data_IF_902747991844
#
_entry.id   IF_902747991844
#
_cell.length_a   1.000
_cell.length_b   1.000
_cell.length_c   1.000
_cell.angle_alpha   90.00
_cell.angle_beta   90.00
_cell.angle_gamma   90.00
#
_symmetry.space_group_name_H-M   'P 1'
#
loop_
_entity.id
_entity.type
_entity.pdbx_description
1 polymer ?
#
# COMPACT_ATOMS: atom_id res chain seq x y z
N UNK A 1 30.53 15.37 -6.74
CA UNK A 1 29.56 15.55 -6.13
C UNK A 1 28.53 14.44 -6.01
N UNK A 2 28.94 13.20 -5.87
CA UNK A 2 28.00 12.04 -6.52
C UNK A 2 26.50 12.24 -5.83
N UNK A 3 25.69 12.48 -6.55
CA UNK A 3 24.31 12.21 -5.67
C UNK A 3 23.97 10.95 -6.00
N UNK A 4 23.93 10.75 -4.16
CA UNK A 4 23.41 9.91 -3.27
C UNK A 4 22.17 8.86 -3.88
N UNK A 5 22.09 7.98 -4.49
CA UNK A 5 20.68 7.11 -5.51
C UNK A 5 19.70 6.60 -4.31
N UNK A 6 18.76 7.87 -4.36
CA UNK A 6 17.69 7.72 -3.95
C UNK A 6 17.37 6.74 -2.73
N UNK A 7 17.57 7.06 -1.90
CA UNK A 7 17.24 6.05 -0.68
C UNK A 7 15.23 7.01 -0.37
N UNK A 8 15.05 6.23 -0.51
CA UNK A 8 13.22 6.68 -0.60
C UNK A 8 13.03 8.04 0.59
N UNK A 9 12.85 8.80 -0.69
CA UNK A 9 12.79 10.56 0.37
C UNK A 9 11.69 10.27 1.49
N UNK A 10 11.05 8.72 1.75
CA UNK A 10 9.98 8.73 2.93
C UNK A 10 10.12 7.64 3.38
N UNK A 11 10.19 7.28 4.35
CA UNK A 11 9.76 6.06 5.16
C UNK A 11 8.60 6.38 5.77
N UNK A 12 7.43 5.04 5.12
CA UNK A 12 5.86 4.81 4.79
C UNK A 12 5.33 5.31 6.28
N UNK A 13 6.06 5.06 7.48
CA UNK A 13 6.21 4.91 8.93
C UNK A 13 6.71 5.82 9.41
N UNK A 14 5.71 6.75 10.33
CA UNK A 14 6.55 7.41 11.66
C UNK A 14 8.30 6.56 12.62
N UNK A 15 9.31 6.81 12.35
CA UNK A 15 10.15 6.21 12.98
C UNK A 15 9.98 7.02 14.74
N UNK A 16 10.51 6.57 15.44
CA UNK A 16 10.80 7.26 16.80
C UNK A 16 11.97 8.72 16.75
N UNK A 17 11.48 9.69 17.35
CA UNK A 17 12.57 10.40 17.05
C UNK A 17 14.06 9.93 17.32
N UNK A 18 14.69 10.38 17.00
CA UNK A 18 16.14 10.15 16.42
C UNK A 18 16.53 9.01 15.88
N UNK A 19 15.52 8.02 15.03
CA UNK A 19 15.60 6.97 14.39
C UNK A 19 15.85 7.26 13.15
N UNK A 20 16.30 6.65 12.15
CA UNK A 20 16.61 6.85 10.87
C UNK A 20 16.61 5.62 10.02
N UNK A 21 15.72 4.87 9.36
CA UNK A 21 16.21 3.75 8.48
C UNK A 21 17.21 4.00 7.39
N UNK A 22 18.28 3.47 7.62
CA UNK A 22 19.36 3.68 7.12
C UNK A 22 19.74 2.45 5.89
N UNK A 23 19.33 2.23 4.99
CA UNK A 23 19.22 1.49 4.09
C UNK A 23 20.75 1.41 3.28
N UNK A 24 21.28 2.06 3.57
CA UNK A 24 22.67 2.50 2.52
C UNK A 24 23.85 1.73 3.17
N UNK A 25 23.69 0.99 4.61
CA UNK A 25 24.45 0.29 5.61
C UNK A 25 24.70 -1.27 4.81
N UNK A 26 23.64 -1.26 3.95
CA UNK A 26 23.77 -3.01 3.32
C UNK A 26 23.58 -3.19 2.06
N UNK A 27 23.31 -1.72 1.22
CA UNK A 27 22.87 -1.35 -0.10
C UNK A 27 23.58 -1.03 -0.96
N UNK A 28 24.84 -0.38 -0.08
CA UNK A 28 26.01 0.36 -1.09
C UNK A 28 26.81 -0.51 -1.90
N UNK A 29 27.45 0.30 -2.75
CA UNK A 29 28.26 -0.61 -3.89
C UNK A 29 28.99 -1.59 -3.66
N UNK A 30 29.64 -0.97 -2.03
CA UNK A 30 30.53 -1.88 -1.57
C UNK A 30 30.32 -3.38 -1.46
N UNK A 31 29.42 -3.98 -1.39
CA UNK A 31 29.04 -5.34 -1.04
C UNK A 31 28.60 -5.92 -2.33
N UNK A 32 30.19 -5.71 -3.58
CA UNK A 32 30.45 -6.32 -4.55
C UNK A 32 29.80 -7.69 -5.23
N UNK A 33 28.72 -8.72 -5.44
CA UNK A 33 28.51 -9.39 -5.78
C UNK A 33 27.52 -10.33 -4.80
N UNK A 34 26.77 -9.91 -3.55
CA UNK A 34 26.16 -10.39 -2.32
C UNK A 34 24.82 -9.73 -2.62
N UNK A 35 24.76 -8.62 -2.64
CA UNK A 35 22.94 -7.99 -2.26
C UNK A 35 22.97 -6.84 -3.74
N UNK A 36 21.51 -7.10 -3.98
CA UNK A 36 21.18 -5.98 -5.20
C UNK A 36 21.11 -5.05 -4.36
N UNK A 37 21.69 -4.14 -5.52
CA UNK A 37 21.09 -2.24 -5.02
C UNK A 37 19.91 -2.20 -4.90
N UNK A 38 19.93 -1.05 -4.29
CA UNK A 38 18.31 -0.62 -3.89
C UNK A 38 17.36 0.06 -4.80
N UNK A 39 17.98 0.16 -6.18
CA UNK A 39 17.27 0.81 -7.24
C UNK A 39 16.72 -0.34 -7.49
N UNK A 40 17.21 -1.99 -7.26
CA UNK A 40 16.52 -3.03 -7.78
C UNK A 40 14.97 -3.42 -6.85
N UNK A 41 14.58 -2.38 -5.95
CA UNK A 41 13.43 -3.36 -4.96
C UNK A 41 12.43 -0.95 -5.59
N UNK A 42 12.21 -0.97 -7.18
CA UNK A 42 11.52 -0.02 -7.16
C UNK A 42 9.96 -0.24 -7.01
N UNK A 43 9.60 0.63 -5.72
CA UNK A 43 7.70 0.45 -5.10
C UNK A 43 6.99 1.29 -6.41
N UNK A 44 7.38 1.36 -7.94
CA UNK A 44 6.86 1.79 -8.87
C UNK A 44 5.41 1.40 -8.80
N UNK A 45 4.41 2.43 -9.42
CA UNK A 45 3.08 2.17 -9.65
C UNK A 45 2.65 0.68 -10.23
N UNK A 46 3.49 0.01 -11.41
CA UNK A 46 3.49 -1.20 -11.74
C UNK A 46 3.73 -2.31 -10.91
N UNK A 47 5.09 -1.88 -10.23
CA UNK A 47 5.06 -2.92 -8.65
C UNK A 47 3.90 -3.11 -7.59
N UNK A 48 3.34 -1.99 -6.98
CA UNK A 48 1.88 -1.68 -6.52
C UNK A 48 0.75 -2.49 -6.98
N UNK A 49 0.55 -2.29 -8.54
CA UNK A 49 -0.31 -3.25 -8.92
C UNK A 49 -0.08 -4.42 -9.37
N UNK A 50 0.98 -5.42 -9.20
CA UNK A 50 1.07 -6.35 -8.80
C UNK A 50 1.86 -7.14 -7.97
N UNK A 51 1.75 -5.88 -7.05
CA UNK A 51 2.96 -6.54 -5.25
C UNK A 51 2.02 -8.30 -4.88
N UNK A 52 0.64 -8.50 -5.54
CA UNK A 52 0.20 -10.20 -5.00
C UNK A 52 0.81 -11.23 -5.60
N UNK A 53 1.79 -11.05 -6.78
CA UNK A 53 2.50 -11.88 -7.33
C UNK A 53 3.92 -11.74 -6.46
N UNK A 54 4.72 -10.98 -6.51
CA UNK A 54 5.63 -11.20 -5.66
C UNK A 54 5.69 -11.31 -4.30
N UNK A 55 4.58 -11.18 -3.29
CA UNK A 55 4.10 -11.50 -2.29
C UNK A 55 3.40 -12.89 -1.76
N UNK A 56 2.53 -13.68 -3.25
CA UNK A 56 2.73 -14.61 -3.63
C UNK A 56 3.95 -15.68 -3.84
N UNK A 57 5.04 -14.96 -4.13
CA UNK A 57 6.71 -15.80 -4.50
C UNK A 57 7.42 -15.79 -3.10
N UNK A 58 7.46 -14.63 -2.64
CA UNK A 58 8.24 -14.38 -1.11
C UNK A 58 7.82 -13.35 -0.66
N UNK A 59 6.78 -13.01 0.36
CA UNK A 59 6.43 -12.05 1.17
C UNK A 59 7.83 -11.78 2.57
N UNK A 60 8.15 -12.66 2.78
CA UNK A 60 9.33 -12.48 3.55
C UNK A 60 10.26 -11.46 3.23
N UNK A 61 10.59 -11.23 1.86
CA UNK A 61 11.23 -10.50 1.46
C UNK A 61 10.84 -9.08 1.53
N UNK A 62 9.48 -8.78 1.84
CA UNK A 62 8.82 -7.50 2.20
C UNK A 62 9.05 -7.14 3.82
N UNK A 63 9.10 -8.55 4.14
CA UNK A 63 9.10 -8.37 6.09
C UNK A 63 10.39 -7.91 6.43
N UNK A 64 11.39 -8.25 5.47
CA UNK A 64 13.11 -7.19 5.49
C UNK A 64 13.13 -5.70 5.87
N UNK A 65 12.00 -5.44 5.27
CA UNK A 65 12.04 -3.79 5.16
C UNK A 65 10.68 -3.10 6.25
N UNK A 66 9.52 -3.87 6.07
CA UNK A 66 8.24 -3.96 6.88
C UNK A 66 7.33 -4.56 7.81
N UNK A 67 7.17 -3.99 8.35
CA UNK A 67 6.01 -4.65 9.82
C UNK A 67 4.84 -4.94 8.90
N UNK A 68 4.56 -6.34 9.45
CA UNK A 68 3.03 -7.29 8.79
C UNK A 68 2.35 -6.26 9.07
N UNK A 69 1.86 -5.20 10.17
CA UNK A 69 0.96 -4.21 9.70
C UNK A 69 0.88 -3.59 8.76
N UNK A 70 1.84 -3.05 7.99
CA UNK A 70 1.80 -2.69 6.86
C UNK A 70 1.03 -3.43 5.61
N UNK A 71 1.26 -4.80 5.71
CA UNK A 71 -0.18 -5.28 4.33
C UNK A 71 -1.31 -5.46 5.56
N UNK A 72 -1.64 -5.35 7.00
CA UNK A 72 -2.87 -4.77 7.07
C UNK A 72 -3.66 -4.12 6.83
N UNK A 73 -2.57 -2.88 6.76
CA UNK A 73 -3.51 -1.79 5.83
C UNK A 73 -4.35 -1.43 4.76
N UNK A 74 -4.41 -2.56 4.29
CA UNK A 74 -5.14 -3.22 3.06
C UNK A 74 -5.74 -5.04 3.11
N UNK A 75 -4.97 -5.48 3.56
CA UNK A 75 -5.39 -7.11 3.60
C UNK A 75 -6.70 -7.06 5.09
N UNK A 76 -6.50 -6.47 5.49
CA UNK A 76 -7.57 -6.23 6.93
C UNK A 76 -9.28 -6.57 6.45
N UNK A 77 -9.59 -7.15 6.51
CA UNK A 77 -11.26 -7.55 6.77
C UNK A 77 -12.26 -7.60 7.49
N UNK A 78 -11.36 -7.28 8.84
CA UNK A 78 -11.85 -7.30 10.09
C UNK A 78 -12.16 -5.69 10.71
N UNK A 79 -11.63 -4.79 10.05
CA UNK A 79 -12.06 -3.35 10.57
C UNK A 79 -12.74 -2.84 9.35
N UNK A 80 -13.74 -2.35 9.32
CA UNK A 80 -14.55 -1.49 8.18
C UNK A 80 -13.06 -0.11 8.10
N UNK A 81 -12.95 -0.73 6.91
CA UNK A 81 -11.91 0.52 6.49
C UNK A 81 -12.44 1.97 6.32
N UNK A 82 -12.33 2.67 6.73
CA UNK A 82 -12.67 4.42 6.44
C UNK A 82 -11.35 4.66 5.85
N UNK A 83 -10.99 4.88 4.74
CA UNK A 83 -9.92 5.24 3.96
C UNK A 83 -9.87 6.57 4.46
N UNK A 84 -11.04 7.38 4.47
CA UNK A 84 -11.26 8.75 4.27
C UNK A 84 -10.78 9.32 5.48
N UNK A 85 -10.73 8.74 7.15
CA UNK A 85 -9.72 8.72 8.06
C UNK A 85 -8.44 8.45 8.10
N UNK A 86 -8.20 7.41 7.85
CA UNK A 86 -6.51 6.94 7.48
C UNK A 86 -5.47 7.24 6.31
N UNK A 87 -6.40 7.78 5.14
CA UNK A 87 -5.54 8.12 4.19
C UNK A 87 -6.27 8.71 3.35
N UNK A 88 -7.29 9.52 3.84
CA UNK A 88 -8.31 10.08 2.88
C UNK A 88 -7.85 11.26 1.51
N UNK A 89 -6.63 11.90 2.22
CA UNK A 89 -6.13 12.62 1.67
C UNK A 89 -5.47 12.27 -0.04
N UNK A 90 -5.09 10.92 0.06
CA UNK A 90 -3.91 10.49 -1.02
C UNK A 90 -4.70 10.07 -2.22
N UNK A 91 -4.45 10.83 -3.48
CA UNK A 91 -4.84 10.74 -4.48
C UNK A 91 -4.09 9.91 -5.22
N UNK A 92 -2.93 9.54 -4.74
CA UNK A 92 -2.47 8.45 -5.50
C UNK A 92 -2.91 6.80 -5.05
N UNK A 93 -3.63 6.51 -3.85
CA UNK A 93 -4.44 5.39 -3.72
C UNK A 93 -5.74 5.41 -4.40
N UNK A 94 -5.97 4.62 -5.33
CA UNK A 94 -6.94 4.27 -5.62
C UNK A 94 -8.14 2.95 -4.95
N UNK A 95 -8.26 3.76 -3.69
CA UNK A 95 -9.45 3.15 -3.06
C UNK A 95 -10.57 3.58 -2.77
N UNK A 96 -11.53 3.36 -3.21
CA UNK A 96 -13.07 3.39 -3.09
C UNK A 96 -13.68 4.40 -1.83
N UNK A 97 -12.72 4.29 -1.04
CA UNK A 97 -13.30 5.61 0.39
C UNK A 97 -12.82 6.71 0.54
N UNK A 98 -12.64 7.29 -0.55
CA UNK A 98 -12.09 8.73 -0.76
C UNK A 98 -12.80 9.26 0.16
N UNK A 99 -12.20 10.79 0.76
CA UNK A 99 -13.03 12.08 1.20
C UNK A 99 -14.22 12.33 0.42
N UNK A 100 -14.58 11.99 -0.90
CA UNK A 100 -15.36 12.38 -1.79
C UNK A 100 -16.77 10.67 -2.18
N UNK A 101 -16.25 9.85 -1.50
CA UNK A 101 -16.57 9.14 -1.81
C UNK A 101 -17.87 8.55 -2.78
N UNK A 102 -19.25 9.32 -1.89
CA UNK A 102 -20.16 9.50 -1.91
C UNK A 102 -20.79 9.98 -3.07
N UNK A 103 -19.73 11.24 -3.99
CA UNK A 103 -19.54 11.98 -4.89
C UNK A 103 -19.47 11.05 -6.54
N UNK A 104 -18.42 9.95 -5.60
CA UNK A 104 -17.57 9.38 -6.95
C UNK A 104 -18.42 7.81 -6.50
N UNK A 105 -19.39 7.50 -5.57
CA UNK A 105 -19.60 5.67 -5.75
C UNK A 105 -20.79 5.42 -6.52
N UNK A 106 -21.83 6.27 -7.15
CA UNK A 106 -22.50 5.86 -8.03
C UNK A 106 -21.56 5.60 -9.43
N UNK A 107 -20.25 6.56 -9.84
CA UNK A 107 -19.71 6.12 -10.93
C UNK A 107 -18.90 4.69 -10.51
N UNK A 108 -18.24 4.92 -9.33
CA UNK A 108 -17.43 3.37 -9.44
C UNK A 108 -17.70 2.25 -9.16
N UNK A 109 -19.67 2.54 -8.31
CA UNK A 109 -20.08 1.38 -8.27
C UNK A 109 -20.74 0.53 -9.69
N UNK A 110 -21.35 1.67 -10.50
CA UNK A 110 -21.40 1.23 -11.87
C UNK A 110 -20.31 0.30 -12.85
N UNK A 111 -19.14 1.40 -12.67
CA UNK A 111 -17.53 0.61 -13.07
C UNK A 111 -17.32 -0.87 -12.60
N UNK A 112 -17.67 -1.25 -11.62
CA UNK A 112 -16.96 -2.27 -10.64
C UNK A 112 -17.41 -2.32 -9.35
N UNK A 113 -18.62 -2.76 -9.22
CA UNK A 113 -19.21 -2.62 -8.10
C UNK A 113 -18.55 -4.13 -7.03
N UNK A 114 -17.88 -5.03 -7.91
CA UNK A 114 -17.49 -6.48 -7.47
C UNK A 114 -16.33 -5.82 -6.77
N UNK A 115 -15.31 -4.69 -6.81
CA UNK A 115 -14.49 -4.03 -6.39
C UNK A 115 -14.45 -3.72 -5.03
N UNK A 116 -15.62 -3.85 -4.04
CA UNK A 116 -16.17 -3.24 -3.10
C UNK A 116 -16.31 -4.54 -2.26
N UNK A 117 -16.65 -5.47 -2.54
CA UNK A 117 -16.65 -7.03 -2.01
C UNK A 117 -15.23 -7.53 -1.75
N UNK A 118 -14.22 -7.45 -2.43
CA UNK A 118 -13.06 -7.71 -2.09
C UNK A 118 -12.21 -7.81 -0.56
N UNK A 119 -12.99 -6.49 0.31
CA UNK A 119 -12.67 -5.91 1.39
C UNK A 119 -13.73 -5.83 2.55
N UNK A 120 -14.86 -6.02 1.50
CA UNK A 120 -16.33 -6.00 2.47
C UNK A 120 -16.71 -7.13 2.45
N UNK A 121 -16.45 -8.28 2.07
CA UNK A 121 -16.82 -9.35 1.77
C UNK A 121 -18.76 -9.49 1.44
N UNK A 122 -19.01 -10.83 1.30
CA UNK A 122 -20.56 -10.38 1.54
C UNK A 122 -21.58 -10.08 2.50
N UNK A 123 -21.13 -9.18 4.11
CA UNK A 123 -21.73 -8.36 4.67
C UNK A 123 -21.98 -7.17 4.61
N UNK A 124 -21.78 -6.45 3.19
CA UNK A 124 -22.02 -4.96 3.43
C UNK A 124 -22.84 -5.24 2.37
N UNK A 125 -23.75 -6.37 1.81
CA UNK A 125 -24.87 -6.04 1.13
C UNK A 125 -25.86 -5.40 2.06
N UNK A 126 -26.24 -5.34 3.55
CA UNK A 126 -27.28 -5.30 4.17
C UNK A 126 -26.70 -3.48 3.75
N UNK A 127 -25.87 -2.54 3.77
CA UNK A 127 -25.68 -1.56 3.56
C UNK A 127 -25.81 -0.81 2.26
N UNK A 128 -25.34 -1.53 1.15
CA UNK A 128 -25.66 -0.92 -0.40
C UNK A 128 -26.96 -1.44 -0.50
N UNK A 129 -28.06 -2.24 0.18
CA UNK A 129 -29.33 -1.98 0.20
C UNK A 129 -30.50 -1.36 0.54
N UNK A 130 -29.40 -0.47 1.84
CA UNK A 130 -30.30 1.06 2.38
C UNK A 130 -30.44 2.06 1.36
N UNK A 131 -29.60 1.92 0.32
CA UNK A 131 -29.69 2.89 -0.74
C UNK A 131 -29.92 2.55 -2.28
N UNK A 132 -29.67 1.30 -2.53
CA UNK A 132 -29.98 0.48 -3.84
C UNK A 132 -31.42 -0.69 -3.91
N UNK A 133 -32.55 -0.05 -3.79
CA UNK A 133 -33.50 -1.05 -3.51
C UNK A 133 -33.97 -1.30 -4.97
#
# INVERSE_FOLDING_TARGET
>A
MSAIPVVAAYHPESLAAGQQASCSECHEDQQKGTMKPFSAFNHSASFINNHRFYAASDDRLCATCHKGSFCSDCHTNQVEMKPSTRYGYRPDREMPHRGNFMTLHKIEGKLDPAGCYRCHGRSNNERCVACHH
#
